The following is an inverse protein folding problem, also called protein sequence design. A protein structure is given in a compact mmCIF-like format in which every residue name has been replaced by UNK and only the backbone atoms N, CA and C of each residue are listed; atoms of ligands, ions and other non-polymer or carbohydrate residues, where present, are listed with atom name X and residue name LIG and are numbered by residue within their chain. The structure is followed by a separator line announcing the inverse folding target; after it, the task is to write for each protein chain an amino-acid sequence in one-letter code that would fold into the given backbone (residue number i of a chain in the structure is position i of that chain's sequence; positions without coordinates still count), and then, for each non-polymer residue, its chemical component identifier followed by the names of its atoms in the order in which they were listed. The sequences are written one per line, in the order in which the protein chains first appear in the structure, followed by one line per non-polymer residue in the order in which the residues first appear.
data_IF_310573855991
#
_entry.id   IF_310573855991
#
_cell.length_a   1.000
_cell.length_b   1.000
_cell.length_c   1.000
_cell.angle_alpha   90.00
_cell.angle_beta   90.00
_cell.angle_gamma   90.00
#
_symmetry.space_group_name_H-M   'P 1'
#
loop_
_entity.id
_entity.type
_entity.pdbx_description
1 polymer ?
#
# COMPACT_ATOMS: atom_id res chain seq x y z
N UNK A 1 2.45 -24.10 -33.69
CA UNK A 1 1.37 -23.09 -32.55
C UNK A 1 2.87 -23.56 -31.24
N UNK A 2 3.33 -24.16 -31.06
CA UNK A 2 4.56 -24.20 -29.95
C UNK A 2 4.93 -22.83 -29.91
N UNK A 3 5.70 -22.08 -30.82
CA UNK A 3 6.13 -20.68 -31.22
C UNK A 3 5.68 -19.70 -30.06
N UNK A 4 4.12 -19.68 -30.37
CA UNK A 4 3.44 -18.65 -29.79
C UNK A 4 2.33 -19.25 -28.25
N UNK A 5 3.11 -20.22 -27.51
CA UNK A 5 2.65 -20.72 -26.50
C UNK A 5 4.14 -20.32 -25.42
N UNK A 6 5.08 -20.61 -26.21
CA UNK A 6 6.64 -20.25 -26.09
C UNK A 6 6.56 -18.61 -25.73
N UNK A 7 6.34 -17.72 -26.47
CA UNK A 7 6.15 -16.10 -26.14
C UNK A 7 5.12 -15.88 -25.11
N UNK A 8 4.04 -16.26 -24.98
CA UNK A 8 3.05 -16.07 -24.22
C UNK A 8 3.27 -16.92 -22.83
N UNK A 9 4.24 -18.38 -22.45
CA UNK A 9 5.12 -18.47 -21.60
C UNK A 9 6.18 -17.40 -20.57
N UNK A 10 6.43 -17.19 -21.51
CA UNK A 10 7.45 -16.09 -21.47
C UNK A 10 7.12 -14.81 -20.63
N UNK A 11 6.24 -14.26 -21.54
CA UNK A 11 5.33 -13.10 -20.83
C UNK A 11 4.79 -13.38 -19.56
N UNK A 12 3.62 -14.43 -19.27
CA UNK A 12 2.86 -14.66 -18.48
C UNK A 12 4.04 -15.07 -17.10
N UNK A 13 4.97 -16.13 -17.42
CA UNK A 13 6.57 -16.18 -16.19
C UNK A 13 6.97 -15.08 -15.53
N UNK A 14 7.61 -14.15 -16.77
CA UNK A 14 7.78 -12.81 -16.33
C UNK A 14 7.26 -11.71 -15.55
N UNK A 15 6.32 -11.75 -16.25
CA UNK A 15 4.58 -10.57 -15.27
C UNK A 15 4.91 -11.14 -13.59
N UNK A 16 4.23 -12.76 -13.57
CA UNK A 16 3.84 -13.26 -12.41
C UNK A 16 5.25 -12.94 -11.50
N UNK A 17 6.11 -13.09 -12.38
CA UNK A 17 7.84 -13.09 -11.15
C UNK A 17 8.37 -12.00 -10.26
N UNK A 18 7.74 -10.83 -10.63
CA UNK A 18 8.08 -9.37 -10.23
C UNK A 18 7.06 -9.17 -8.84
N UNK A 19 5.73 -9.71 -8.46
CA UNK A 19 5.01 -9.43 -7.63
C UNK A 19 5.66 -10.66 -6.57
N UNK A 20 5.90 -11.56 -7.20
CA UNK A 20 6.01 -12.86 -6.21
C UNK A 20 7.59 -12.57 -5.42
N UNK A 21 8.25 -12.30 -6.25
CA UNK A 21 9.74 -11.89 -5.79
C UNK A 21 9.83 -10.81 -4.45
N UNK A 22 9.05 -9.49 -4.80
CA UNK A 22 8.95 -8.39 -4.40
C UNK A 22 8.20 -8.93 -3.16
N UNK A 23 7.03 -9.92 -2.53
CA UNK A 23 6.36 -10.33 -1.69
C UNK A 23 7.27 -10.87 -0.99
N UNK A 24 7.94 -11.63 -1.35
CA UNK A 24 8.72 -13.09 -1.18
C UNK A 24 10.06 -12.48 -0.38
N UNK A 25 10.79 -11.16 -0.82
CA UNK A 25 11.76 -10.41 -0.37
C UNK A 25 11.88 -9.52 -1.45
N UNK A 26 12.01 -8.77 -0.73
CA UNK A 26 11.96 -7.71 -1.30
C UNK A 26 13.45 -6.57 -1.85
N UNK A 27 14.53 -7.08 -0.80
CA UNK A 27 15.94 -6.78 -0.91
C UNK A 27 16.84 -7.40 -2.24
N UNK A 28 16.04 -8.69 -2.57
CA UNK A 28 16.53 -9.47 -4.03
C UNK A 28 16.41 -8.33 -5.29
N UNK A 29 15.16 -7.72 -5.17
CA UNK A 29 14.74 -6.75 -6.29
C UNK A 29 16.32 -5.75 -6.87
N UNK A 30 16.75 -5.47 -5.51
CA UNK A 30 17.99 -4.20 -5.43
C UNK A 30 19.13 -5.27 -5.92
N UNK A 31 19.26 -6.74 -5.83
CA UNK A 31 20.54 -6.91 -6.20
C UNK A 31 20.62 -7.09 -7.74
N UNK A 32 19.47 -7.53 -8.67
CA UNK A 32 18.53 -7.49 -9.69
C UNK A 32 19.00 -6.30 -10.39
N UNK A 33 18.76 -5.06 -9.99
CA UNK A 33 18.48 -3.51 -10.45
C UNK A 33 19.90 -2.96 -10.85
N UNK A 34 20.66 -3.64 -9.91
CA UNK A 34 22.46 -2.91 -9.14
C UNK A 34 23.33 -3.15 -11.18
N UNK A 35 22.51 -4.56 -11.53
CA UNK A 35 24.08 -4.30 -13.10
C UNK A 35 23.35 -3.52 -14.26
N UNK A 36 21.71 -3.38 -14.05
CA UNK A 36 21.04 -2.48 -15.23
C UNK A 36 21.59 -0.85 -15.13
N UNK A 37 21.89 -0.51 -13.66
CA UNK A 37 22.63 1.05 -13.39
C UNK A 37 23.60 1.52 -13.74
N UNK A 38 24.42 0.02 -13.72
CA UNK A 38 26.08 0.07 -13.40
C UNK A 38 26.64 0.33 -14.84
N UNK A 39 26.22 1.39 -15.26
CA UNK A 39 26.29 1.98 -16.81
C UNK A 39 26.18 3.41 -16.99
N UNK A 40 26.59 4.15 -15.67
CA UNK A 40 27.05 5.51 -15.94
C UNK A 40 28.11 5.96 -15.51
N UNK A 41 29.04 6.21 -15.28
CA UNK A 41 30.28 6.87 -14.84
C UNK A 41 29.86 8.17 -14.86
N UNK A 42 30.12 9.17 -13.71
CA UNK A 42 29.99 10.48 -13.57
C UNK A 42 29.18 11.78 -12.45
N UNK A 43 29.71 11.41 -11.59
CA UNK A 43 29.81 12.20 -10.41
C UNK A 43 28.29 13.43 -10.55
N UNK A 44 26.99 13.22 -10.21
CA UNK A 44 25.97 14.36 -10.55
C UNK A 44 26.21 14.58 -8.65
N UNK A 45 25.37 15.56 -8.04
CA UNK A 45 25.34 15.54 -6.86
C UNK A 45 23.94 14.87 -6.71
N UNK A 46 23.98 13.87 -5.72
CA UNK A 46 22.67 13.46 -5.44
C UNK A 46 21.76 14.09 -4.95
N UNK A 47 20.87 14.07 -5.94
CA UNK A 47 19.55 15.00 -5.26
C UNK A 47 19.04 14.16 -3.87
N UNK A 48 18.86 15.17 -2.68
CA UNK A 48 18.69 14.96 -1.85
C UNK A 48 17.20 14.16 -1.88
N UNK A 49 17.19 13.07 -1.99
CA UNK A 49 16.09 12.10 -2.32
C UNK A 49 15.48 12.16 -0.63
N UNK A 50 14.89 13.10 -0.77
CA UNK A 50 13.70 13.32 0.77
C UNK A 50 12.98 12.07 0.14
N UNK A 51 13.81 10.71 0.83
CA UNK A 51 12.38 9.60 1.34
C UNK A 51 11.78 10.68 2.36
N UNK A 52 10.76 10.59 1.75
CA UNK A 52 9.82 11.41 3.00
C UNK A 52 9.66 10.25 3.84
N UNK A 53 10.35 10.55 5.02
CA UNK A 53 10.24 10.06 6.12
C UNK A 53 8.77 9.51 6.47
N UNK A 54 8.53 8.43 6.42
CA UNK A 54 7.27 8.03 6.67
C UNK A 54 7.04 8.41 8.41
N UNK A 55 6.14 9.27 8.45
CA UNK A 55 5.88 9.67 10.13
C UNK A 55 6.44 8.42 10.98
N UNK A 56 7.20 8.88 11.91
CA UNK A 56 6.72 7.33 12.88
C UNK A 56 5.46 7.78 13.23
N UNK A 57 4.68 5.85 13.24
CA UNK A 57 3.03 6.26 13.04
C UNK A 57 2.70 7.03 14.04
N UNK A 58 1.78 8.02 13.86
CA UNK A 58 1.44 9.26 14.65
C UNK A 58 0.76 8.29 16.03
N UNK A 59 1.10 8.48 16.79
CA UNK A 59 0.69 7.98 18.34
C UNK A 59 -0.31 8.77 18.49
N UNK A 60 -1.65 7.36 18.31
CA UNK A 60 -3.27 7.59 17.86
C UNK A 60 -3.21 8.47 18.76
N UNK A 61 -3.57 10.10 18.10
CA UNK A 61 -3.98 10.97 18.86
C UNK A 61 -5.39 10.26 19.86
N UNK A 62 -5.40 10.66 21.02
CA UNK A 62 -6.47 10.17 21.94
C UNK A 62 -7.83 11.36 21.86
N UNK A 63 -8.72 11.04 21.13
CA UNK A 63 -9.45 11.92 20.54
C UNK A 63 -10.12 13.00 21.79
N UNK A 64 -9.74 14.44 21.77
CA UNK A 64 -10.12 15.05 23.27
C UNK A 64 -11.55 15.80 22.73
N UNK A 65 -12.36 15.37 23.92
CA UNK A 65 -13.44 16.59 23.88
C UNK A 65 -14.84 15.45 22.77
N UNK A 66 -15.61 15.73 22.26
CA UNK A 66 -16.48 14.89 21.80
C UNK A 66 -16.22 14.48 20.52
N UNK A 67 -14.67 14.41 20.15
CA UNK A 67 -14.46 13.50 18.88
C UNK A 67 -14.37 11.65 19.45
N UNK A 68 -14.53 10.86 18.45
CA UNK A 68 -14.50 9.39 18.30
C UNK A 68 -13.66 8.98 17.62
N UNK A 69 -12.57 8.05 17.01
CA UNK A 69 -11.60 7.87 16.79
C UNK A 69 -12.39 6.53 16.05
N UNK A 70 -13.02 6.24 14.65
CA UNK A 70 -13.52 5.23 14.31
C UNK A 70 -12.75 4.69 13.39
N UNK A 71 -12.24 3.37 13.41
CA UNK A 71 -11.58 2.96 12.02
C UNK A 71 -12.01 2.31 10.80
N UNK A 72 -11.47 2.15 9.95
CA UNK A 72 -12.43 1.65 8.65
C UNK A 72 -12.29 -0.17 8.88
N UNK A 73 -13.44 -0.58 8.36
CA UNK A 73 -13.27 -2.34 8.29
C UNK A 73 -12.54 -2.54 7.26
N UNK A 74 -12.63 -3.69 6.74
CA UNK A 74 -11.86 -4.12 6.02
C UNK A 74 -11.85 -3.97 4.33
N UNK A 75 -13.58 -3.67 4.26
CA UNK A 75 -13.68 -3.73 3.34
C UNK A 75 -13.80 -1.85 2.85
N UNK A 76 -13.38 -1.31 3.95
CA UNK A 76 -13.19 0.67 3.77
C UNK A 76 -14.22 1.30 4.17
N UNK A 77 -15.75 0.35 4.72
CA UNK A 77 -16.63 1.11 5.42
C UNK A 77 -16.21 1.57 6.64
N UNK A 78 -17.00 2.73 7.37
CA UNK A 78 -17.08 3.12 8.48
C UNK A 78 -18.41 2.90 9.52
N UNK A 79 -18.39 2.36 10.38
CA UNK A 79 -19.12 1.49 11.11
C UNK A 79 -19.31 2.32 12.90
N UNK A 80 -20.22 2.58 13.29
CA UNK A 80 -20.01 2.69 14.74
C UNK A 80 -21.18 2.27 15.54
N UNK A 81 -21.20 1.59 16.91
CA UNK A 81 -22.16 2.04 17.87
C UNK A 81 -22.94 3.28 18.10
N UNK A 82 -24.12 3.38 17.93
CA UNK A 82 -25.13 5.06 18.01
C UNK A 82 -26.06 4.67 19.32
N UNK A 83 -26.48 5.59 19.86
CA UNK A 83 -27.89 5.48 20.95
C UNK A 83 -28.64 5.82 20.37
N UNK A 84 -29.58 4.98 19.57
CA UNK A 84 -31.06 5.87 19.16
C UNK A 84 -32.12 5.37 19.72
N UNK A 85 -33.24 6.54 21.02
CA UNK A 85 -33.89 6.60 21.93
C UNK A 85 -33.74 5.62 22.86
N UNK A 86 -32.32 5.56 23.23
CA UNK A 86 -31.71 4.92 24.57
C UNK A 86 -31.51 3.09 24.29
N UNK A 87 -31.65 2.91 22.83
CA UNK A 87 -31.05 1.67 22.16
C UNK A 87 -30.00 1.86 21.79
N UNK A 88 -29.07 0.67 22.19
CA UNK A 88 -27.62 0.99 21.02
C UNK A 88 -27.78 -0.05 19.35
N UNK A 89 -27.82 0.73 18.67
CA UNK A 89 -27.77 0.48 17.38
C UNK A 89 -26.11 0.46 16.96
N UNK A 90 -26.09 -0.28 15.64
CA UNK A 90 -24.75 -0.47 14.88
C UNK A 90 -24.97 0.38 13.88
N UNK A 91 -24.52 1.10 12.82
CA UNK A 91 -25.02 2.25 11.92
C UNK A 91 -23.63 2.40 11.04
N UNK A 92 -24.08 2.60 9.76
CA UNK A 92 -22.93 2.71 8.69
C UNK A 92 -23.21 4.37 8.67
N UNK A 93 -21.84 5.00 8.85
CA UNK A 93 -21.53 6.47 8.63
C UNK A 93 -21.41 6.53 6.91
N UNK A 94 -22.55 7.12 6.59
CA UNK A 94 -23.05 7.41 4.92
C UNK A 94 -22.90 9.25 4.78
N UNK A 95 -22.01 9.57 4.06
CA UNK A 95 -21.93 10.91 3.91
C UNK A 95 -22.99 11.36 3.17
N UNK A 96 -23.51 10.28 1.96
CA UNK A 96 -24.49 10.97 0.81
C UNK A 96 -25.70 10.49 1.25
N UNK A 97 -26.20 10.24 2.62
CA UNK A 97 -27.74 10.51 3.40
C UNK A 97 -28.22 11.83 4.26
N UNK A 98 -29.29 11.66 3.52
CA UNK A 98 -30.02 12.96 4.08
C UNK A 98 -31.38 12.57 4.71
#
# INVERSE_FOLDING_TARGET
MLRKLLILGVFAGTSASIPILYQSNPHMLDGLLKPAVASKPVTEPQPALNLASVPDKPATALPLGRKVVVSADARGHFTSGFKLNGRQIDGLIDTGAT
#
